data_IF_194816032146
#
_entry.id   IF_194816032146
#
_cell.length_a   1.000
_cell.length_b   1.000
_cell.length_c   1.000
_cell.angle_alpha   90.00
_cell.angle_beta   90.00
_cell.angle_gamma   90.00
#
_symmetry.space_group_name_H-M   'P 1'
#
loop_
_entity.id
_entity.type
_entity.pdbx_description
1 polymer ?
#
# COMPACT_ATOMS: atom_id res chain seq x y z
N UNK A 1 23.94 2.28 -1.79
CA UNK A 1 22.61 1.19 -1.85
C UNK A 1 22.59 1.25 -3.46
N UNK A 2 22.10 0.70 -4.51
CA UNK A 2 21.49 1.01 -5.75
C UNK A 2 20.06 1.45 -6.06
N UNK A 3 20.25 2.87 -6.59
CA UNK A 3 19.54 3.61 -6.70
C UNK A 3 17.93 2.71 -7.79
N UNK A 4 18.82 2.07 -8.33
CA UNK A 4 18.32 1.01 -10.11
C UNK A 4 16.98 -0.22 -8.90
N UNK A 5 17.60 -0.31 -7.65
CA UNK A 5 16.84 -1.41 -7.51
C UNK A 5 14.90 -1.18 -6.42
N UNK A 6 15.60 0.67 -6.49
CA UNK A 6 14.30 1.56 -5.84
C UNK A 6 13.21 1.45 -6.97
N UNK A 7 14.27 2.03 -7.71
CA UNK A 7 13.03 2.24 -8.86
C UNK A 7 12.25 1.03 -9.72
N UNK A 8 12.84 -0.12 -9.65
CA UNK A 8 12.24 -1.36 -10.15
C UNK A 8 11.14 -1.56 -9.32
N UNK A 9 10.94 -1.76 -7.60
CA UNK A 9 10.50 -1.79 -6.73
C UNK A 9 9.06 -0.75 -6.64
N UNK A 10 9.45 0.29 -7.49
CA UNK A 10 8.79 1.42 -7.02
C UNK A 10 7.59 1.63 -8.60
N UNK A 11 7.80 0.53 -9.31
CA UNK A 11 7.52 0.52 -10.67
C UNK A 11 5.84 -0.63 -10.31
N UNK A 12 6.39 -1.37 -9.77
CA UNK A 12 5.22 -2.68 -9.58
C UNK A 12 4.90 -2.99 -8.06
N UNK A 13 5.68 -2.54 -6.78
CA UNK A 13 4.98 -2.57 -5.91
C UNK A 13 4.57 -1.62 -5.21
N UNK A 14 3.67 -1.25 -4.45
CA UNK A 14 3.46 -0.13 -3.62
C UNK A 14 3.50 -0.34 -2.04
N UNK A 15 3.01 0.24 -1.08
CA UNK A 15 3.21 0.33 0.34
C UNK A 15 1.78 0.41 0.43
N UNK A 16 1.27 -0.85 2.00
CA UNK A 16 0.41 -0.53 2.07
C UNK A 16 0.55 0.95 3.84
N UNK A 17 -0.70 1.49 3.39
CA UNK A 17 -0.75 3.02 4.10
C UNK A 17 -0.98 3.01 5.92
N UNK A 18 -1.33 1.50 6.07
CA UNK A 18 -1.48 1.49 7.72
C UNK A 18 0.14 1.12 8.48
N UNK A 19 0.47 -0.44 7.44
CA UNK A 19 1.32 -1.29 8.16
C UNK A 19 2.75 -0.88 7.70
N UNK A 20 2.85 -0.21 6.43
CA UNK A 20 4.06 -0.05 5.56
C UNK A 20 4.58 -0.91 4.72
N UNK A 21 4.02 -2.26 4.88
CA UNK A 21 4.20 -3.33 4.32
C UNK A 21 4.42 -3.23 2.36
N UNK A 22 5.34 -3.54 1.72
CA UNK A 22 5.62 -3.96 0.61
C UNK A 22 4.80 -4.69 -0.25
N UNK A 23 3.32 -4.49 -0.86
CA UNK A 23 3.35 -5.56 -1.85
C UNK A 23 3.00 -5.20 -3.50
N UNK A 24 2.64 -6.17 -4.07
CA UNK A 24 2.77 -5.74 -5.71
C UNK A 24 0.85 -5.21 -5.98
N UNK A 25 1.54 -4.28 -6.60
CA UNK A 25 0.29 -3.39 -6.95
C UNK A 25 -0.94 -4.11 -7.37
N UNK A 26 -0.77 -5.01 -8.23
CA UNK A 26 -1.93 -5.93 -8.55
C UNK A 26 -2.64 -6.55 -7.65
N UNK A 27 -2.18 -6.54 -6.46
CA UNK A 27 -2.62 -7.58 -5.22
C UNK A 27 -2.74 -6.39 -4.18
N UNK A 28 -2.52 -5.41 -4.45
CA UNK A 28 -3.45 -4.08 -3.17
C UNK A 28 -4.54 -4.17 -3.44
N UNK A 29 -5.00 -3.84 -2.63
CA UNK A 29 -6.41 -3.15 -2.45
C UNK A 29 -6.59 -1.99 -2.48
N UNK A 30 -7.32 -1.05 -3.25
CA UNK A 30 -7.31 -0.01 -3.25
C UNK A 30 -8.60 1.01 -2.85
N UNK A 31 -8.17 1.78 -2.26
CA UNK A 31 -9.48 2.89 -1.30
C UNK A 31 -9.02 4.36 -1.38
N UNK A 32 -9.68 5.17 -2.00
CA UNK A 32 -9.69 6.49 -2.19
C UNK A 32 -7.88 6.56 -2.97
N UNK A 33 -7.29 5.92 -3.74
CA UNK A 33 -5.66 6.13 -4.00
C UNK A 33 -4.78 5.73 -3.05
N UNK A 34 -5.45 5.06 -1.84
CA UNK A 34 -4.83 4.42 -1.22
C UNK A 34 -4.46 2.38 -0.85
N UNK A 35 -3.28 2.64 -1.00
CA UNK A 35 -2.81 0.58 -0.78
C UNK A 35 -3.15 -0.02 0.53
N UNK A 36 -3.60 -0.93 -0.12
CA UNK A 36 -3.90 -1.73 1.49
C UNK A 36 -3.46 -3.95 1.16
N UNK A 37 -2.57 -3.91 2.26
CA UNK A 37 -2.33 -5.49 1.84
C UNK A 37 -3.09 -6.68 2.48
N UNK A 38 -4.91 -5.84 3.18
CA UNK A 38 -5.38 -6.69 3.33
C UNK A 38 -6.61 -5.89 3.79
N UNK A 39 -8.39 -6.70 3.59
CA UNK A 39 -9.36 -5.63 4.21
C UNK A 39 -8.98 -5.42 6.13
N UNK A 40 -8.29 -5.80 6.44
CA UNK A 40 -8.70 -5.11 7.78
C UNK A 40 -8.12 -4.22 7.93
N UNK A 41 -6.94 -3.67 7.51
CA UNK A 41 -5.84 -3.02 6.92
C UNK A 41 -7.04 -1.58 6.23
N UNK A 42 -7.66 -1.56 5.36
CA UNK A 42 -8.57 -0.49 4.68
C UNK A 42 -9.63 -0.45 5.74
N UNK A 43 -10.49 -1.60 5.94
CA UNK A 43 -11.09 -1.10 7.49
C UNK A 43 -10.69 -0.52 8.78
N UNK A 44 -9.55 -0.46 9.10
CA UNK A 44 -8.57 0.20 10.00
C UNK A 44 -8.49 2.20 9.38
N UNK A 45 -8.48 1.73 8.29
CA UNK A 45 -7.77 2.93 7.76
C UNK A 45 -9.48 4.05 7.72
N UNK A 46 -10.05 3.62 6.99
CA UNK A 46 -11.64 4.10 6.78
C UNK A 46 -12.50 4.38 7.88
N UNK A 47 -12.17 3.41 9.23
CA UNK A 47 -12.76 4.09 10.56
C UNK A 47 -11.91 5.29 11.04
N UNK A 48 -10.79 5.42 10.82
CA UNK A 48 -9.51 6.30 11.53
C UNK A 48 -10.02 7.48 10.79
N UNK A 49 -10.84 7.62 9.17
CA UNK A 49 -11.14 8.96 8.86
C UNK A 49 -12.26 9.54 9.00
N UNK A 50 -13.31 8.24 9.69
CA UNK A 50 -14.59 8.83 9.63
C UNK A 50 -14.91 9.91 10.75
N UNK A 51 -13.92 10.55 10.75
CA UNK A 51 -13.74 11.64 11.88
C UNK A 51 -14.75 13.01 11.69
#
# INVERSE_FOLDING_TARGET
>A
MSLISDVVRSTFTTKCSVCGAVILKRDALDHEGQAFCSVLHEAEFIVATLD
#
